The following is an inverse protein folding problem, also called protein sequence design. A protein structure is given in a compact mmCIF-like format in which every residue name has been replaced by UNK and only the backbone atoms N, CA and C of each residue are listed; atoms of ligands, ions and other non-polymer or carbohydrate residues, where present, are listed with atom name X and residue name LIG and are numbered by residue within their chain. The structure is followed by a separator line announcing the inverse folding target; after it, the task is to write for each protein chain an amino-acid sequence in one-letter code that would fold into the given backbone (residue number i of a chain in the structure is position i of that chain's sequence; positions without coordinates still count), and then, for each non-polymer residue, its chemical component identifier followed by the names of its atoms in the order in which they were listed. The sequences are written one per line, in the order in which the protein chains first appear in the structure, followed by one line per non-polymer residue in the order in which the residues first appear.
data_IF_572498691914
#
_entry.id   IF_572498691914
#
_cell.length_a   1.000
_cell.length_b   1.000
_cell.length_c   1.000
_cell.angle_alpha   90.00
_cell.angle_beta   90.00
_cell.angle_gamma   90.00
#
_symmetry.space_group_name_H-M   'P 1'
#
loop_
_entity.id
_entity.type
_entity.pdbx_description
1 polymer ?
#
# COMPACT_ATOMS: atom_id res chain seq x y z
N UNK A 1 6.74 -4.23 19.31
CA UNK A 1 8.64 -3.08 19.05
C UNK A 1 8.47 -2.86 17.17
N UNK A 2 8.60 -1.25 17.83
CA UNK A 2 8.28 -0.58 16.50
C UNK A 2 9.69 -1.09 15.25
N UNK A 3 8.80 -1.78 14.00
CA UNK A 3 10.01 -2.14 13.49
C UNK A 3 11.14 -1.60 12.58
N UNK A 4 11.46 0.07 12.66
CA UNK A 4 12.55 0.39 12.18
C UNK A 4 13.38 0.68 13.27
N UNK A 5 12.79 0.67 14.75
CA UNK A 5 13.72 0.31 15.79
C UNK A 5 14.53 -1.09 16.03
N UNK A 6 14.37 -1.92 15.07
CA UNK A 6 14.79 -2.88 15.10
C UNK A 6 16.28 -3.07 14.70
N UNK A 7 17.82 -3.02 15.32
CA UNK A 7 19.29 -2.96 14.45
C UNK A 7 19.03 -3.63 13.22
N UNK A 8 18.90 -5.15 12.83
CA UNK A 8 18.93 -5.84 11.79
C UNK A 8 18.34 -5.33 10.62
N UNK A 9 16.84 -4.73 10.93
CA UNK A 9 16.12 -3.67 9.71
C UNK A 9 17.23 -2.79 9.59
N UNK A 10 17.11 -1.78 10.18
CA UNK A 10 18.32 -0.75 10.00
C UNK A 10 19.22 -0.97 9.50
N UNK A 11 20.32 -2.14 9.78
CA UNK A 11 21.46 -2.71 9.06
C UNK A 11 20.69 -2.76 7.90
N UNK A 12 20.16 -3.56 7.54
CA UNK A 12 19.55 -3.90 5.85
C UNK A 12 19.44 -3.23 5.01
N UNK A 13 18.36 -2.41 5.72
CA UNK A 13 17.66 -0.75 5.20
C UNK A 13 18.75 0.09 4.73
N UNK A 14 19.65 0.61 5.36
CA UNK A 14 20.93 1.50 5.01
C UNK A 14 21.99 0.83 4.11
N UNK A 15 22.33 -0.50 4.17
CA UNK A 15 22.99 -1.22 2.81
C UNK A 15 22.18 -0.90 1.37
N UNK A 16 20.79 -0.85 1.56
CA UNK A 16 20.04 -1.51 0.24
C UNK A 16 19.43 -0.48 -0.07
N UNK A 17 18.93 0.57 0.77
CA UNK A 17 17.91 1.44 0.58
C UNK A 17 18.13 3.16 1.08
N UNK A 18 17.85 4.14 0.07
CA UNK A 18 17.73 5.36 0.79
C UNK A 18 16.30 5.98 1.28
N UNK A 19 16.57 5.33 2.90
CA UNK A 19 15.24 5.81 3.50
C UNK A 19 14.99 7.67 3.64
N UNK A 20 13.92 7.71 2.96
CA UNK A 20 12.92 9.05 3.74
C UNK A 20 11.50 8.63 4.25
N UNK A 21 10.69 9.63 4.50
CA UNK A 21 9.86 10.12 5.66
C UNK A 21 8.74 11.36 5.15
N UNK A 22 7.77 11.13 4.30
CA UNK A 22 7.36 12.24 4.17
C UNK A 22 5.26 12.19 5.22
N UNK A 23 5.15 12.95 5.92
CA UNK A 23 3.82 13.26 6.37
C UNK A 23 2.76 13.63 5.68
N UNK A 24 1.99 13.07 4.76
CA UNK A 24 0.90 13.02 4.05
C UNK A 24 -0.35 13.33 4.26
N UNK A 25 -0.98 13.22 6.35
CA UNK A 25 -1.80 13.47 6.32
C UNK A 25 -2.39 13.93 8.25
N UNK A 26 -3.68 14.18 8.22
CA UNK A 26 -3.38 14.70 9.43
C UNK A 26 -4.09 13.58 10.46
N UNK A 27 -3.59 13.16 11.33
CA UNK A 27 -4.70 12.36 12.69
C UNK A 27 -4.91 13.02 13.42
N UNK A 28 -5.93 13.18 13.96
CA UNK A 28 -6.92 13.56 15.48
C UNK A 28 -6.94 12.36 16.42
N UNK A 29 -6.59 13.43 17.29
CA UNK A 29 -7.21 12.40 19.18
C UNK A 29 -8.27 13.05 19.29
N UNK A 30 -9.10 11.44 19.37
CA UNK A 30 -10.11 11.90 19.94
C UNK A 30 -10.54 10.97 21.29
N UNK A 31 -10.60 11.90 22.38
CA UNK A 31 -10.87 11.05 23.63
C UNK A 31 -9.79 10.16 24.18
N UNK A 32 -8.09 11.10 24.05
CA UNK A 32 -7.27 9.92 24.12
C UNK A 32 -6.59 9.00 23.34
N UNK A 33 -7.59 8.60 22.19
CA UNK A 33 -6.98 7.37 20.89
C UNK A 33 -6.49 8.47 19.97
N UNK A 34 -5.43 8.10 19.39
CA UNK A 34 -5.01 8.36 17.75
C UNK A 34 -6.41 7.29 16.98
N UNK A 35 -6.96 8.45 16.19
CA UNK A 35 -7.54 8.26 15.23
C UNK A 35 -6.88 8.59 13.77
N UNK A 36 -6.46 8.24 13.15
CA UNK A 36 -5.90 8.13 11.27
C UNK A 36 -4.28 8.02 12.06
N UNK A 37 -3.86 7.99 10.82
CA UNK A 37 -2.27 8.08 10.80
C UNK A 37 -1.61 6.84 10.86
N UNK A 38 -2.34 6.17 9.83
CA UNK A 38 -1.37 5.12 9.07
C UNK A 38 -0.05 5.26 8.55
N UNK A 39 0.41 3.99 8.16
CA UNK A 39 1.76 4.42 7.09
C UNK A 39 1.92 3.60 5.99
N UNK A 40 2.30 3.76 5.04
CA UNK A 40 2.70 3.07 3.67
C UNK A 40 4.49 3.35 3.59
N UNK A 41 5.04 2.19 3.87
CA UNK A 41 6.13 2.13 2.92
C UNK A 41 6.23 1.89 1.67
N UNK A 42 6.94 2.60 0.79
CA UNK A 42 7.19 1.98 -0.48
C UNK A 42 9.00 2.07 -1.11
N UNK A 43 8.69 0.86 -1.83
CA UNK A 43 9.84 0.73 -2.23
C UNK A 43 10.09 1.25 -3.40
N UNK A 44 10.93 2.25 -4.09
CA UNK A 44 11.31 2.70 -5.22
C UNK A 44 12.09 2.49 -5.90
N UNK A 45 12.90 1.93 -7.01
CA UNK A 45 13.30 2.84 -8.31
C UNK A 45 14.05 3.97 -7.83
N UNK A 46 15.21 4.39 -8.37
CA UNK A 46 15.74 6.04 -8.43
C UNK A 46 15.01 6.84 -8.79
N UNK A 47 14.16 6.19 -9.94
CA UNK A 47 12.81 7.40 -10.84
C UNK A 47 11.96 7.57 -9.88
N UNK A 48 11.56 7.12 -8.96
CA UNK A 48 10.21 7.20 -8.05
C UNK A 48 9.13 6.17 -8.83
N UNK A 49 9.76 5.25 -9.52
CA UNK A 49 8.89 4.32 -9.71
C UNK A 49 9.06 3.18 -8.94
N UNK A 50 7.40 2.73 -8.48
CA UNK A 50 7.17 1.89 -7.14
C UNK A 50 7.09 0.34 -7.67
N UNK A 51 8.42 -0.24 -7.00
CA UNK A 51 8.63 -1.50 -7.10
C UNK A 51 7.47 -2.33 -5.78
N UNK A 52 7.77 -2.37 -4.65
CA UNK A 52 6.50 -2.40 -4.17
C UNK A 52 6.08 -1.28 -2.93
N UNK A 53 4.98 -2.76 -2.18
CA UNK A 53 4.93 -1.40 -0.81
C UNK A 53 4.04 -2.11 0.04
N UNK A 54 4.48 -1.90 1.43
CA UNK A 54 3.61 -2.34 2.39
C UNK A 54 2.73 -1.03 3.08
N UNK A 55 1.24 -1.49 2.90
CA UNK A 55 0.07 -0.84 3.70
C UNK A 55 0.13 -1.62 4.78
N UNK A 56 0.51 -0.18 5.73
CA UNK A 56 -0.25 -0.69 7.24
C UNK A 56 1.03 -0.11 8.04
N UNK A 57 1.24 -0.46 9.71
CA UNK A 57 1.93 -1.00 10.53
C UNK A 57 2.68 -2.35 10.35
N UNK A 58 3.77 -2.76 10.51
CA UNK A 58 4.21 -4.27 10.63
C UNK A 58 5.18 -4.17 11.25
N UNK A 59 5.59 -5.73 11.92
CA UNK A 59 6.84 -5.66 12.75
C UNK A 59 8.00 -6.02 12.02
N UNK A 60 9.16 -5.95 12.53
CA UNK A 60 10.46 -6.12 12.12
C UNK A 60 10.84 -6.84 11.39
N UNK A 61 10.03 -8.17 11.56
CA UNK A 61 10.29 -9.48 10.76
C UNK A 61 9.72 -9.32 9.49
N UNK A 62 8.34 -9.15 9.12
CA UNK A 62 8.01 -9.03 8.28
C UNK A 62 8.55 -7.78 7.17
N UNK A 63 8.43 -6.21 8.14
CA UNK A 63 9.57 -5.20 7.07
C UNK A 63 10.91 -5.57 7.10
N UNK A 64 11.44 -6.59 7.37
CA UNK A 64 12.75 -6.98 6.59
C UNK A 64 12.77 -8.52 5.88
N UNK A 65 11.39 -9.34 6.17
CA UNK A 65 11.10 -10.01 4.97
C UNK A 65 10.80 -9.36 3.93
N UNK A 66 9.70 -8.52 3.54
CA UNK A 66 9.63 -7.39 2.42
C UNK A 66 10.59 -7.02 2.07
N UNK A 67 11.64 -6.03 2.45
CA UNK A 67 12.57 -5.75 2.02
C UNK A 67 13.68 -6.53 1.74
N UNK A 68 14.00 -7.90 1.61
CA UNK A 68 14.77 -8.55 1.14
C UNK A 68 14.29 -9.37 0.22
N UNK A 69 13.00 -9.52 0.01
CA UNK A 69 11.83 -9.56 -1.10
C UNK A 69 12.48 -9.03 -2.58
N UNK A 70 12.34 -7.62 -2.29
CA UNK A 70 12.26 -6.29 -3.08
C UNK A 70 13.72 -6.42 -3.46
N UNK A 71 14.66 -6.55 -2.76
CA UNK A 71 15.97 -6.48 -3.65
C UNK A 71 16.30 -7.97 -4.16
N UNK A 72 15.65 -9.31 -3.05
CA UNK A 72 16.05 -10.44 -4.72
C UNK A 72 15.65 -10.37 -5.40
N UNK A 73 14.34 -9.65 -5.41
CA UNK A 73 13.58 -9.66 -6.82
C UNK A 73 14.17 -8.32 -7.79
N UNK A 74 14.59 -7.65 -7.13
CA UNK A 74 15.16 -6.68 -8.30
C UNK A 74 16.42 -7.06 -9.31
N UNK A 75 17.63 -7.70 -8.13
CA UNK A 75 18.85 -8.61 -8.44
C UNK A 75 18.29 -9.31 -9.57
N UNK A 76 17.40 -10.53 -9.53
CA UNK A 76 16.66 -11.25 -10.46
C UNK A 76 16.02 -10.56 -11.47
N UNK A 77 15.79 -9.82 -11.82
CA UNK A 77 14.35 -9.02 -12.42
C UNK A 77 15.69 -8.22 -13.40
N UNK A 78 16.83 -7.91 -12.87
CA UNK A 78 17.84 -7.34 -14.04
C UNK A 78 18.82 -7.79 -14.71
N UNK A 79 19.01 -9.52 -13.79
CA UNK A 79 19.53 -10.28 -14.73
C UNK A 79 19.16 -10.92 -15.74
N UNK A 80 17.79 -11.54 -15.19
CA UNK A 80 16.73 -12.10 -16.67
C UNK A 80 16.21 -10.66 -18.01
N UNK A 81 16.49 -9.26 -17.19
CA UNK A 81 15.63 -8.42 -18.32
C UNK A 81 17.05 -8.27 -19.61
N UNK A 82 18.03 -8.29 -18.41
CA UNK A 82 19.12 -7.54 -19.33
C UNK A 82 19.31 -6.66 -19.70
N UNK A 83 18.85 -5.46 -18.71
CA UNK A 83 18.10 -3.60 -19.25
C UNK A 83 16.89 -3.57 -19.88
N UNK A 84 16.21 -4.62 -20.18
CA UNK A 84 14.90 -4.22 -21.06
C UNK A 84 13.88 -3.76 -20.00
N UNK A 85 13.73 -2.64 -19.94
CA UNK A 85 12.73 -2.00 -18.85
C UNK A 85 11.24 -2.50 -19.06
N UNK A 86 10.64 -2.92 -20.15
CA UNK A 86 9.72 -3.84 -20.18
C UNK A 86 9.41 -5.46 -19.32
N UNK A 87 10.65 -5.75 -19.85
CA UNK A 87 10.66 -7.20 -19.43
C UNK A 87 10.95 -7.10 -17.76
N UNK A 88 11.80 -5.95 -17.20
CA UNK A 88 11.90 -5.89 -15.56
C UNK A 88 10.63 -5.34 -15.17
N UNK A 89 9.38 -4.51 -15.40
CA UNK A 89 8.31 -4.16 -15.17
C UNK A 89 7.68 -5.95 -15.34
N UNK A 90 7.58 -6.53 -16.57
CA UNK A 90 6.74 -7.52 -16.43
C UNK A 90 6.92 -8.71 -15.50
N UNK A 91 8.18 -9.22 -14.92
CA UNK A 91 8.64 -9.52 -13.94
C UNK A 91 8.37 -9.23 -12.45
N UNK A 92 8.31 -7.99 -12.56
CA UNK A 92 7.88 -7.61 -11.13
C UNK A 92 6.33 -7.79 -11.09
N UNK A 93 5.86 -7.51 -11.91
CA UNK A 93 3.91 -7.46 -12.43
C UNK A 93 3.82 -9.18 -11.73
N UNK A 94 4.82 -10.13 -12.50
CA UNK A 94 4.54 -11.08 -12.39
C UNK A 94 4.50 -11.65 -11.00
N UNK A 95 6.17 -11.35 -10.61
CA UNK A 95 6.03 -11.94 -9.35
C UNK A 95 5.07 -11.35 -8.15
N UNK A 96 4.42 -10.26 -8.16
CA UNK A 96 3.10 -9.89 -7.16
C UNK A 96 2.38 -10.75 -7.82
N UNK A 97 1.61 -11.48 -8.93
CA UNK A 97 0.83 -11.89 -9.02
C UNK A 97 1.01 -13.83 -8.17
N UNK A 98 2.58 -13.63 -8.48
CA UNK A 98 2.88 -15.37 -8.10
C UNK A 98 2.46 -15.29 -6.17
N UNK A 99 3.42 -13.90 -5.88
CA UNK A 99 2.89 -13.72 -4.09
C UNK A 99 1.16 -13.87 -3.99
N UNK A 100 0.34 -13.04 -4.45
CA UNK A 100 -0.68 -13.28 -4.35
C UNK A 100 -1.33 -14.51 -4.22
N UNK A 101 -1.05 -15.71 -5.26
CA UNK A 101 -1.32 -17.12 -5.62
C UNK A 101 -0.92 -17.32 -4.51
N UNK A 102 0.48 -17.49 -3.74
CA UNK A 102 1.04 -18.08 -3.35
C UNK A 102 0.94 -18.10 -1.29
N UNK A 103 0.56 -16.99 -1.37
CA UNK A 103 0.15 -16.44 0.22
C UNK A 103 -1.45 -16.10 0.35
N UNK A 104 -1.92 -15.67 -0.55
CA UNK A 104 -3.48 -15.42 -0.11
C UNK A 104 -4.44 -16.39 -1.32
N UNK A 105 -3.81 -17.30 -2.13
CA UNK A 105 -4.55 -18.13 -2.78
C UNK A 105 -5.58 -17.52 -3.96
N UNK A 106 -5.31 -16.80 -4.23
CA UNK A 106 -6.00 -15.76 -5.34
C UNK A 106 -5.19 -15.75 -6.54
N UNK A 107 -5.45 -15.87 -8.04
CA UNK A 107 -4.76 -15.81 -9.62
C UNK A 107 -5.09 -14.48 -10.05
N UNK A 108 -4.56 -14.00 -10.39
CA UNK A 108 -4.73 -12.27 -11.21
C UNK A 108 -4.14 -13.16 -12.58
N UNK A 109 -4.21 -12.12 -13.25
CA UNK A 109 -3.48 -12.18 -14.60
C UNK A 109 -2.57 -10.92 -14.80
N UNK A 110 -1.00 -10.46 -14.91
CA UNK A 110 -0.70 -9.43 -14.91
C UNK A 110 -0.74 -8.97 -16.08
N UNK A 111 -1.01 -7.40 -16.10
CA UNK A 111 -0.72 -6.74 -17.16
C UNK A 111 0.57 -6.37 -17.16
N UNK A 112 1.05 -7.21 -18.33
CA UNK A 112 2.75 -7.09 -18.72
C UNK A 112 3.05 -5.95 -19.76
N UNK A 113 1.90 -4.67 -19.50
CA UNK A 113 2.25 -4.17 -20.84
C UNK A 113 1.50 -2.57 -20.98
N UNK A 114 1.77 -1.39 -20.48
CA UNK A 114 1.40 -0.20 -20.21
C UNK A 114 0.14 -0.36 -21.44
N UNK A 115 -1.32 0.13 -21.29
CA UNK A 115 -1.94 0.43 -22.35
C UNK A 115 -1.30 2.02 -22.74
N UNK A 116 -1.37 2.26 -23.83
CA UNK A 116 -1.00 3.36 -24.67
C UNK A 116 -2.22 4.67 -23.70
N UNK A 117 -1.86 5.11 -22.28
CA UNK A 117 -2.69 6.49 -21.80
C UNK A 117 -2.25 7.59 -22.78
N UNK A 118 -3.36 7.74 -23.67
CA UNK A 118 -3.11 9.10 -24.26
C UNK A 118 -2.65 10.52 -22.83
N UNK A 119 -1.90 10.94 -22.91
CA UNK A 119 -1.00 11.71 -22.09
C UNK A 119 -1.81 13.28 -22.72
N UNK A 120 -3.35 13.46 -21.99
CA UNK A 120 -3.63 14.64 -22.19
C UNK A 120 -2.99 15.75 -21.48
N UNK A 121 -2.01 16.79 -21.94
CA UNK A 121 -1.51 17.69 -21.44
C UNK A 121 -2.13 18.78 -20.66
N UNK A 122 -3.35 18.35 -20.11
CA UNK A 122 -4.26 19.39 -19.37
C UNK A 122 -4.39 17.71 -18.15
N UNK A 123 -4.35 17.04 -18.56
CA UNK A 123 -4.54 15.68 -17.72
C UNK A 123 -4.21 15.31 -16.22
N UNK A 124 -5.07 14.75 -15.19
CA UNK A 124 -5.06 14.98 -13.92
C UNK A 124 -4.08 13.85 -13.20
N UNK A 125 -2.98 13.89 -13.86
CA UNK A 125 -1.64 13.00 -14.01
C UNK A 125 -0.49 14.01 -13.06
N UNK A 126 -0.66 15.35 -12.95
CA UNK A 126 0.06 16.72 -12.32
C UNK A 126 -0.58 16.97 -11.21
N UNK A 127 -0.32 16.48 -10.08
CA UNK A 127 -0.27 17.54 -8.88
C UNK A 127 -1.58 18.43 -8.18
N UNK A 128 -2.50 17.42 -8.20
CA UNK A 128 -3.65 18.11 -7.44
C UNK A 128 -3.68 19.11 -6.92
N UNK A 129 -4.02 20.40 -7.11
CA UNK A 129 -4.46 22.04 -7.02
C UNK A 129 -5.15 21.58 -5.53
N UNK A 130 -5.21 23.00 -4.64
CA UNK A 130 -5.94 23.75 -4.01
C UNK A 130 -7.31 23.36 -4.11
N UNK A 131 -8.09 23.22 -4.91
CA UNK A 131 -9.11 23.30 -5.50
C UNK A 131 -10.08 21.73 -4.73
N UNK A 132 -9.02 20.85 -4.65
CA UNK A 132 -10.02 19.35 -4.30
C UNK A 132 -10.44 18.44 -5.06
N UNK A 133 -9.79 18.78 -6.17
CA UNK A 133 -9.97 17.43 -6.81
C UNK A 133 -9.02 16.46 -6.74
N UNK A 134 -9.91 14.88 -6.70
CA UNK A 134 -8.36 13.65 -6.26
C UNK A 134 -7.34 13.60 -6.67
N UNK A 135 -6.11 13.80 -6.02
CA UNK A 135 -4.27 14.21 -6.69
C UNK A 135 -4.23 13.02 -7.66
N UNK A 136 -4.61 12.31 -7.70
CA UNK A 136 -4.27 10.77 -8.60
C UNK A 136 -5.45 10.28 -9.16
N UNK A 137 -5.47 10.05 -10.33
CA UNK A 137 -6.72 8.64 -10.68
C UNK A 137 -6.61 7.38 -10.09
N UNK A 138 -7.65 7.12 -9.65
CA UNK A 138 -8.16 5.65 -8.66
C UNK A 138 -7.63 4.91 -9.69
N UNK A 139 -6.37 4.20 -9.61
CA UNK A 139 -6.28 2.88 -10.28
C UNK A 139 -7.01 1.58 -10.42
N UNK A 140 -7.53 1.33 -10.93
CA UNK A 140 -8.43 -0.14 -10.92
C UNK A 140 -7.90 -1.11 -10.56
N UNK A 141 -7.60 -2.44 -10.07
CA UNK A 141 -6.97 -3.15 -9.56
C UNK A 141 -7.55 -4.63 -10.57
N UNK A 142 -6.43 -4.89 -11.42
CA UNK A 142 -6.42 -5.88 -12.15
C UNK A 142 -7.55 -7.38 -11.74
N UNK A 143 -8.37 -7.94 -12.50
CA UNK A 143 -9.74 -8.74 -12.34
C UNK A 143 -9.04 -10.31 -11.74
N UNK A 144 -9.47 -10.16 -10.45
CA UNK A 144 -8.93 -11.37 -9.92
C UNK A 144 -9.72 -12.29 -10.33
N UNK A 145 -9.31 -13.93 -10.71
CA UNK A 145 -9.69 -15.40 -10.98
C UNK A 145 -10.22 -16.05 -10.64
N UNK A 146 -9.81 -15.59 -8.88
CA UNK A 146 -10.34 -16.93 -7.73
C UNK A 146 -9.31 -17.72 -7.50
N UNK A 147 -9.59 -18.35 -6.70
CA UNK A 147 -8.55 -19.88 -6.33
C UNK A 147 -8.13 -20.55 -7.40
N UNK A 148 -6.66 -21.01 -7.73
CA UNK A 148 -6.18 -21.99 -8.94
C UNK A 148 -6.70 -23.69 -8.63
N UNK A 149 -7.08 -23.61 -7.19
CA UNK A 149 -7.38 -24.73 -6.44
C UNK A 149 -8.28 -25.02 -5.43
N UNK A 150 -9.61 -25.94 -5.93
CA UNK A 150 -10.59 -26.31 -4.62
C UNK A 150 -10.55 -26.49 -3.18
N UNK A 151 -11.07 -25.78 -2.28
CA UNK A 151 -11.73 -25.39 -1.12
C UNK A 151 -10.87 -25.69 0.06
N UNK A 152 -10.13 -26.90 0.49
CA UNK A 152 -9.12 -26.47 1.78
C UNK A 152 -8.43 -25.64 2.31
N UNK A 153 -7.19 -25.71 1.59
CA UNK A 153 -6.13 -24.54 1.52
C UNK A 153 -6.95 -22.89 0.96
N UNK A 154 -7.62 -22.74 0.67
CA UNK A 154 -8.14 -21.47 -0.41
C UNK A 154 -9.12 -21.29 0.90
N UNK A 155 -10.01 -21.99 1.52
CA UNK A 155 -11.10 -21.60 2.62
C UNK A 155 -9.99 -21.11 3.85
N UNK A 156 -8.86 -22.14 4.21
CA UNK A 156 -7.95 -21.88 5.05
C UNK A 156 -7.38 -20.43 5.11
N UNK A 157 -7.00 -19.95 3.81
CA UNK A 157 -6.61 -18.44 3.54
C UNK A 157 -7.57 -17.35 3.39
N UNK A 158 -8.60 -17.82 3.08
CA UNK A 158 -9.74 -16.89 3.09
C UNK A 158 -10.24 -16.65 4.57
N UNK A 159 -9.98 -17.32 5.50
CA UNK A 159 -10.56 -17.45 7.12
C UNK A 159 -9.13 -16.34 7.57
N UNK A 160 -7.98 -16.47 7.40
CA UNK A 160 -6.96 -16.04 7.77
C UNK A 160 -7.24 -14.10 7.05
N UNK A 161 -7.17 -14.39 5.93
CA UNK A 161 -7.53 -12.79 5.02
C UNK A 161 -9.12 -12.09 5.99
N UNK A 162 -9.72 -13.01 5.93
CA UNK A 162 -11.34 -12.03 6.83
C UNK A 162 -10.66 -11.49 8.26
N UNK A 163 -9.92 -11.96 8.77
CA UNK A 163 -9.00 -11.39 9.99
C UNK A 163 -8.24 -10.83 9.87
N UNK A 164 -7.71 -10.28 8.76
CA UNK A 164 -6.75 -9.71 8.46
C UNK A 164 -7.33 -8.04 8.72
N UNK A 165 -5.90 -7.21 8.73
CA UNK A 165 -6.30 -5.59 9.15
C UNK A 165 -6.43 -4.95 7.47
N UNK A 166 -7.58 -4.46 7.40
CA UNK A 166 -8.07 -3.90 6.42
C UNK A 166 -9.00 -4.48 5.28
N UNK A 167 -9.29 -5.97 6.07
CA UNK A 167 -9.88 -6.64 5.46
C UNK A 167 -11.03 -6.21 4.77
N UNK A 168 -11.39 -6.73 3.02
CA UNK A 168 -12.83 -6.44 2.13
C UNK A 168 -13.08 -7.26 1.36
N UNK A 169 -14.38 -7.17 0.79
CA UNK A 169 -15.02 -8.39 -0.08
C UNK A 169 -14.38 -8.08 -1.23
N UNK A 170 -14.21 -8.69 -2.25
CA UNK A 170 -13.85 -8.52 -3.63
C UNK A 170 -14.45 -9.40 -4.12
N UNK A 171 -14.92 -9.49 -5.37
CA UNK A 171 -15.67 -10.56 -6.26
C UNK A 171 -14.62 -10.39 -7.53
N UNK A 172 -13.90 -11.97 -7.92
CA UNK A 172 -13.51 -12.56 -8.46
C UNK A 172 -14.46 -12.42 -10.13
N UNK A 173 -13.92 -12.88 -11.37
CA UNK A 173 -14.57 -12.46 -12.41
C UNK A 173 -15.91 -13.84 -12.69
N UNK A 174 -15.54 -14.57 -11.94
CA UNK A 174 -16.93 -15.70 -11.87
C UNK A 174 -18.10 -15.23 -10.75
N UNK A 175 -17.92 -14.18 -10.32
CA UNK A 175 -19.13 -13.87 -9.23
C UNK A 175 -18.62 -14.56 -8.15
N UNK A 176 -17.49 -14.97 -7.14
CA UNK A 176 -17.34 -15.59 -6.31
C UNK A 176 -16.72 -14.33 -5.35
N UNK A 177 -16.98 -14.72 -3.73
CA UNK A 177 -16.83 -12.97 -3.14
C UNK A 177 -15.59 -13.82 -2.11
N UNK A 178 -14.42 -12.98 -1.98
CA UNK A 178 -13.50 -13.36 -1.06
C UNK A 178 -12.85 -12.15 -0.60
N UNK A 179 -12.55 -12.20 0.83
CA UNK A 179 -11.94 -11.47 1.25
C UNK A 179 -10.32 -11.48 1.48
N UNK A 180 -9.46 -10.29 1.32
CA UNK A 180 -8.03 -9.90 1.07
C UNK A 180 -8.05 -8.83 2.01
N UNK A 181 -6.94 -9.03 3.16
CA UNK A 181 -6.05 -7.82 3.89
C UNK A 181 -5.70 -7.01 2.68
N UNK A 182 -4.97 -5.98 3.71
CA UNK A 182 -4.06 -4.88 2.91
C UNK A 182 -3.20 -5.29 1.87
N UNK A 183 -2.27 -6.27 2.52
CA UNK A 183 -0.65 -6.83 1.90
C UNK A 183 -1.24 -7.77 0.78
N UNK A 184 -2.52 -8.89 0.63
CA UNK A 184 -2.93 -8.78 -0.88
C UNK A 184 -4.01 -8.02 -1.52
N UNK A 185 -4.43 -6.85 -1.28
CA UNK A 185 -4.99 -5.74 -1.86
C UNK A 185 -3.73 -5.64 -2.38
N UNK A 186 -2.59 -5.03 -2.20
CA UNK A 186 -1.50 -4.74 -2.23
C UNK A 186 -0.50 -5.15 -3.85
N UNK A 187 -0.83 -6.81 -3.35
CA UNK A 187 -0.14 -7.78 -4.64
C UNK A 187 -1.22 -7.56 -5.81
N UNK A 188 -2.59 -7.32 -5.53
CA UNK A 188 -3.07 -7.46 -6.48
C UNK A 188 -2.90 -6.14 -7.37
N UNK A 189 -3.22 -4.79 -6.66
CA UNK A 189 -2.77 -3.40 -7.33
C UNK A 189 -1.35 -3.43 -7.86
N UNK A 190 -0.73 -3.99 -7.49
CA UNK A 190 0.78 -4.22 -8.17
C UNK A 190 1.08 -4.86 -9.23
N UNK A 191 0.36 -6.10 -9.64
CA UNK A 191 0.14 -7.25 -10.27
C UNK A 191 0.26 -6.03 -11.56
N UNK A 192 -0.82 -5.47 -11.44
CA UNK A 192 -1.47 -4.40 -12.77
C UNK A 192 -0.33 -3.24 -12.60
N UNK A 193 0.33 -2.62 -11.29
CA UNK A 193 0.83 -1.13 -11.57
C UNK A 193 2.38 -1.19 -11.07
N UNK A 194 2.94 -2.60 -10.67
CA UNK A 194 3.95 -2.03 -10.32
C UNK A 194 4.96 -1.35 -11.56
N UNK A 195 6.04 -0.77 -11.03
CA UNK A 195 6.83 0.16 -12.08
C UNK A 195 5.76 1.60 -12.67
N UNK A 196 4.83 1.44 -12.05
CA UNK A 196 4.42 3.00 -12.04
C UNK A 196 4.72 4.16 -10.91
N UNK A 197 4.69 4.94 -11.50
CA UNK A 197 5.16 6.32 -10.64
C UNK A 197 4.40 6.67 -9.56
N UNK A 198 5.36 6.82 -8.25
CA UNK A 198 4.46 6.90 -6.88
C UNK A 198 3.35 7.38 -6.90
N UNK A 199 3.28 8.61 -7.61
CA UNK A 199 2.18 9.96 -7.86
C UNK A 199 0.69 8.79 -8.16
N UNK A 200 1.08 8.07 -9.05
CA UNK A 200 -0.14 7.07 -9.56
C UNK A 200 -0.57 6.32 -8.62
N UNK A 201 0.10 5.55 -7.97
CA UNK A 201 0.13 4.34 -6.97
C UNK A 201 -0.58 4.85 -5.08
N UNK A 202 0.45 5.54 -5.43
CA UNK A 202 -0.15 6.74 -3.64
C UNK A 202 -1.57 6.82 -2.98
N UNK A 203 -2.36 7.60 -4.26
CA UNK A 203 -3.67 7.47 -3.70
C UNK A 203 -4.65 6.50 -3.97
N UNK A 204 -4.06 5.58 -4.69
CA UNK A 204 -4.80 4.42 -4.51
C UNK A 204 -4.98 3.67 -3.36
N UNK A 205 -3.76 3.14 -2.85
CA UNK A 205 -2.46 2.96 -1.39
C UNK A 205 -3.62 3.49 0.14
N UNK A 206 -3.90 4.91 -0.16
CA UNK A 206 -4.51 5.45 1.12
C UNK A 206 -5.61 5.42 0.93
N UNK A 207 -6.09 6.17 -0.25
CA UNK A 207 -7.68 5.87 -0.12
C UNK A 207 -8.38 4.81 -0.13
N UNK A 208 -8.14 3.95 -1.06
CA UNK A 208 -8.77 2.36 -1.11
C UNK A 208 -8.42 1.39 -0.36
N UNK A 209 -7.37 1.06 0.05
CA UNK A 209 -6.36 -0.06 0.98
C UNK A 209 -6.90 0.42 2.05
N UNK A 210 -5.31 1.90 2.90
CA UNK A 210 -5.53 1.99 3.76
C UNK A 210 -7.04 2.79 4.50
N UNK A 211 -8.04 2.83 3.39
CA UNK A 211 -9.39 3.45 3.77
C UNK A 211 -9.02 4.81 4.59
N UNK A 212 -8.05 6.05 3.78
CA UNK A 212 -7.53 7.57 4.60
C UNK A 212 -7.91 8.29 3.15
N UNK A 213 -8.71 9.10 3.57
CA UNK A 213 -8.51 10.12 3.05
C UNK A 213 -7.21 10.60 2.73
N UNK A 214 -6.61 11.19 1.97
CA UNK A 214 -5.68 11.94 1.54
C UNK A 214 -5.70 13.24 1.87
N UNK A 215 -5.31 14.17 2.83
CA UNK A 215 -5.77 15.86 3.52
C UNK A 215 -4.38 16.64 3.23
N UNK A 216 -4.25 17.77 2.03
CA UNK A 216 -3.39 18.50 1.96
C UNK A 216 -4.23 19.73 3.06
N UNK A 217 -5.04 19.62 3.85
CA UNK A 217 -4.98 20.62 5.40
C UNK A 217 -4.01 20.40 6.36
N UNK A 218 -4.09 20.95 7.12
CA UNK A 218 -2.63 21.49 8.38
C UNK A 218 -3.32 20.75 9.13
N UNK A 219 -2.67 20.14 10.57
CA UNK A 219 -2.73 18.84 11.16
C UNK A 219 -3.98 19.89 12.41
N UNK A 220 -5.28 19.21 12.50
CA UNK A 220 -5.96 20.28 13.52
C UNK A 220 -6.28 19.22 14.95
N UNK A 221 -5.16 20.17 15.67
CA UNK A 221 -5.18 19.48 17.17
C UNK A 221 -7.10 19.85 17.67
N UNK A 222 -7.64 19.46 17.75
CA UNK A 222 -8.69 19.29 18.63
C UNK A 222 -8.76 19.06 20.03
N UNK A 223 -9.00 20.10 20.61
CA UNK A 223 -8.25 20.51 22.19
C UNK A 223 -6.93 19.43 22.79
N UNK A 224 -6.26 20.70 22.62
CA UNK A 224 -4.76 20.34 23.01
C UNK A 224 -4.68 20.05 24.70
N UNK A 225 -5.64 20.43 25.25
CA UNK A 225 -5.44 20.22 26.63
C UNK A 225 -6.68 19.84 27.12
N UNK A 226 -7.23 18.57 27.10
CA UNK A 226 -8.50 17.72 27.91
C UNK A 226 -9.06 17.95 29.18
N UNK A 227 -7.75 18.36 30.07
CA UNK A 227 -7.37 18.87 31.41
C UNK A 227 -8.46 20.17 31.64
N UNK A 228 -8.09 21.20 30.91
CA UNK A 228 -8.49 22.23 31.19
C UNK A 228 -9.84 22.55 31.65
N UNK A 229 -10.40 21.79 30.98
CA UNK A 229 -12.18 21.72 31.02
C UNK A 229 -12.57 20.55 32.00
N UNK A 230 -12.16 19.63 32.69
CA UNK A 230 -12.14 18.87 33.60
C UNK A 230 -11.90 19.61 35.27
N UNK A 231 -10.76 20.93 35.42
CA UNK A 231 -10.32 21.89 35.78
C UNK A 231 -11.63 22.90 36.08
N UNK A 232 -12.15 23.40 34.80
CA UNK A 232 -13.39 24.21 34.76
C UNK A 232 -14.44 23.91 35.73
N UNK A 233 -14.97 22.56 34.93
CA UNK A 233 -15.99 21.41 35.80
C UNK A 233 -15.80 21.49 37.10
N UNK A 234 -14.52 21.77 37.63
CA UNK A 234 -14.61 21.01 38.92
C UNK A 234 -14.44 22.31 40.22
N UNK A 235 -13.80 23.57 39.30
CA UNK A 235 -14.30 25.03 39.84
C UNK A 235 -15.84 25.61 40.16
N UNK A 236 -16.95 24.81 39.27
CA UNK A 236 -17.84 25.60 39.23
C UNK A 236 -18.26 26.64 38.32
N UNK A 237 -17.76 27.19 37.19
CA UNK A 237 -17.57 28.25 36.41
C UNK A 237 -18.25 27.28 35.39
N UNK A 238 -19.83 28.08 34.99
CA UNK A 238 -20.52 27.72 33.81
C UNK A 238 -19.99 28.79 32.65
#
# INVERSE_FOLDING_TARGET
MNALANPEVGKYLNEYFVCSFQKVATFRIVGGQKQGGNVASYFCAPDGRVLHVIAGPVDAATMLHEAKWVVETTEKAMDDAKGDGAKFKAIFRTAHAERLKNEHGLTVEPVTFDPLVDQDPTGALTYNDPTGHPLAPKLPPPPVDGPDVTIKPAMAAQLREAKAEGARALMDRRGGRWQLGNQGRVHMLMSGHAMDKIETIYGTIFEDILGEKISTKPVEIVNPFPWVKAEAKDRGER
#
